data_IF_805439766086
#
_entry.id   IF_805439766086
#
_cell.length_a   1.000
_cell.length_b   1.000
_cell.length_c   1.000
_cell.angle_alpha   90.00
_cell.angle_beta   90.00
_cell.angle_gamma   90.00
#
_symmetry.space_group_name_H-M   'P 1'
#
loop_
_entity.id
_entity.type
_entity.pdbx_description
1 polymer ?
#
# COMPACT_ATOMS: atom_id res chain seq x y z
N UNK A 1 9.55 10.60 12.00
CA UNK A 1 9.55 9.81 10.74
C UNK A 1 9.31 8.19 11.38
N UNK A 2 8.21 7.75 10.64
CA UNK A 2 7.60 6.46 10.78
C UNK A 2 8.43 5.21 11.23
N UNK A 3 9.49 5.11 9.94
CA UNK A 3 10.10 4.05 10.19
C UNK A 3 11.21 3.82 11.30
N UNK A 4 11.50 4.90 11.39
CA UNK A 4 12.53 4.97 12.87
C UNK A 4 11.73 4.93 14.19
N UNK A 5 10.54 5.47 14.29
CA UNK A 5 9.93 5.51 15.44
C UNK A 5 8.67 4.47 15.57
N UNK A 6 8.13 4.43 14.42
CA UNK A 6 6.86 3.67 14.72
C UNK A 6 6.61 2.32 14.14
N UNK A 7 7.28 2.07 13.12
CA UNK A 7 7.39 0.47 12.49
C UNK A 7 7.66 -0.58 13.27
N UNK A 8 8.30 -0.91 14.10
CA UNK A 8 9.16 -1.98 14.91
C UNK A 8 7.60 -1.90 16.03
N UNK A 9 7.19 -0.89 16.43
CA UNK A 9 6.35 -1.00 17.86
C UNK A 9 5.27 -1.54 17.41
N UNK A 10 4.46 -0.27 15.88
CA UNK A 10 3.37 -1.02 15.46
C UNK A 10 3.13 -2.91 14.84
N UNK A 11 4.70 -3.29 14.32
CA UNK A 11 4.46 -4.55 14.02
C UNK A 11 4.91 -5.78 15.44
N UNK A 12 5.28 -5.25 16.45
CA UNK A 12 5.02 -5.82 17.94
C UNK A 12 3.29 -5.72 18.14
N UNK A 13 2.60 -5.14 18.15
CA UNK A 13 1.66 -5.03 18.91
C UNK A 13 0.50 -5.74 17.83
N UNK A 14 0.94 -6.48 16.74
CA UNK A 14 0.18 -6.71 15.29
C UNK A 14 -0.90 -5.62 14.78
N UNK A 15 -0.59 -4.20 14.64
CA UNK A 15 -1.19 -3.21 14.48
C UNK A 15 -0.86 -3.07 12.52
N UNK A 16 0.11 -3.52 11.59
CA UNK A 16 0.60 -3.59 10.77
C UNK A 16 2.07 -4.13 10.25
N UNK A 17 2.53 -4.30 9.12
CA UNK A 17 3.73 -5.27 8.74
C UNK A 17 4.50 -3.99 7.89
N UNK A 18 5.40 -3.84 7.77
CA UNK A 18 6.28 -2.65 7.48
C UNK A 18 7.34 -3.64 7.05
N UNK A 19 7.62 -3.77 5.16
CA UNK A 19 8.60 -3.93 4.50
C UNK A 19 9.46 -3.23 3.94
N UNK A 20 10.96 -3.47 3.78
CA UNK A 20 11.82 -2.47 3.03
C UNK A 20 12.32 -3.41 2.27
N UNK A 21 12.74 -2.14 1.38
CA UNK A 21 13.64 -2.48 -0.12
C UNK A 21 14.90 -2.22 0.34
N UNK A 22 16.22 -3.18 0.28
CA UNK A 22 17.80 -2.93 1.50
C UNK A 22 17.83 -2.04 -0.15
N UNK A 23 18.83 -1.54 0.32
CA UNK A 23 20.22 -1.17 -0.83
C UNK A 23 21.53 -1.03 0.40
N UNK A 24 22.47 -2.13 -0.86
CA UNK A 24 23.79 -2.56 -0.36
C UNK A 24 24.79 -1.42 -1.52
N UNK A 25 25.63 -1.05 -0.88
CA UNK A 25 26.82 -0.30 -1.76
C UNK A 25 27.59 -1.50 -2.23
N UNK A 26 28.66 -1.29 -3.35
CA UNK A 26 29.58 -2.29 -3.70
C UNK A 26 30.70 -2.49 -2.48
N UNK A 27 30.48 -1.40 -1.80
CA UNK A 27 31.57 -1.97 -0.68
C UNK A 27 30.91 -2.68 0.63
N UNK A 28 31.53 -3.72 0.88
CA UNK A 28 30.96 -4.58 1.79
C UNK A 28 31.33 -4.42 2.91
N UNK A 29 31.66 -3.28 3.82
CA UNK A 29 31.80 -3.35 4.86
C UNK A 29 30.66 -2.37 5.12
N UNK A 30 29.72 -2.00 4.49
CA UNK A 30 29.17 -0.72 4.83
C UNK A 30 27.57 -1.72 5.09
N UNK A 31 26.58 -1.28 6.14
CA UNK A 31 25.52 -2.17 6.23
C UNK A 31 24.45 -1.57 5.65
N UNK A 32 23.24 -2.87 5.09
CA UNK A 32 22.49 -2.47 4.37
C UNK A 32 21.73 -1.30 4.91
N UNK A 33 21.27 -0.57 3.84
CA UNK A 33 20.19 0.52 4.16
C UNK A 33 19.26 0.66 3.12
N UNK A 34 18.16 1.32 3.41
CA UNK A 34 16.96 1.06 2.94
C UNK A 34 16.64 1.98 2.26
N UNK A 35 16.64 1.68 0.58
CA UNK A 35 16.09 2.56 -0.38
C UNK A 35 14.63 3.31 0.02
N UNK A 36 13.21 2.37 0.52
CA UNK A 36 12.46 2.35 0.06
C UNK A 36 11.26 1.47 0.98
N UNK A 37 10.36 1.59 1.55
CA UNK A 37 9.91 0.51 2.27
C UNK A 37 7.89 1.36 2.00
N UNK A 38 7.18 0.25 2.70
CA UNK A 38 5.81 0.29 2.62
C UNK A 38 5.18 -0.66 3.81
N UNK A 39 4.10 0.05 3.72
CA UNK A 39 3.35 -0.97 5.01
C UNK A 39 2.39 -1.17 5.08
N UNK A 40 1.47 -2.55 4.80
CA UNK A 40 0.35 -2.83 4.72
C UNK A 40 -0.39 -3.30 6.36
N UNK A 41 -1.84 -3.04 6.43
CA UNK A 41 -2.57 -3.36 7.35
C UNK A 41 -3.88 -3.74 6.70
N UNK A 42 -5.12 -4.34 7.34
CA UNK A 42 -6.00 -4.53 7.41
C UNK A 42 -6.86 -3.38 7.68
N UNK A 43 -7.79 -3.22 7.30
CA UNK A 43 -9.11 -2.01 7.24
C UNK A 43 -10.14 -2.71 6.34
N UNK A 44 -11.40 -2.13 6.65
CA UNK A 44 -13.03 -2.13 6.84
C UNK A 44 -13.62 -1.39 5.89
N UNK A 45 -14.22 -1.36 4.75
CA UNK A 45 -14.91 0.22 4.28
C UNK A 45 -16.93 -0.91 4.46
N UNK A 46 -17.53 0.68 4.48
CA UNK A 46 -18.49 0.08 4.18
C UNK A 46 -18.93 0.60 2.90
N UNK A 47 -20.17 -0.77 1.80
CA UNK A 47 -20.68 -0.36 1.23
C UNK A 47 -20.49 1.32 0.27
N UNK A 48 -21.45 2.17 1.05
CA UNK A 48 -21.09 3.44 0.56
C UNK A 48 -19.63 3.98 -0.05
N UNK A 49 -19.07 3.48 0.86
CA UNK A 49 -17.47 4.12 0.18
C UNK A 49 -17.34 3.85 -0.52
N UNK A 50 -17.65 2.74 -1.88
CA UNK A 50 -17.07 2.79 -2.49
C UNK A 50 -17.74 2.40 -3.95
N UNK A 51 -17.04 2.57 -5.07
CA UNK A 51 -17.16 3.21 -5.94
C UNK A 51 -18.72 2.52 -6.74
N UNK A 52 -18.50 1.39 -6.87
CA UNK A 52 -19.22 0.17 -7.39
C UNK A 52 -20.16 -0.55 -6.14
N UNK A 53 -21.54 -0.23 -5.72
CA UNK A 53 -22.20 -0.60 -4.56
C UNK A 53 -23.04 -2.01 -5.08
N UNK A 54 -23.10 -2.06 -5.98
CA UNK A 54 -24.03 -2.79 -6.74
C UNK A 54 -24.18 -4.37 -6.23
N UNK A 55 -22.94 -4.86 -6.35
CA UNK A 55 -22.84 -6.08 -5.63
C UNK A 55 -22.21 -6.34 -4.53
N UNK A 56 -22.28 -5.15 -3.67
CA UNK A 56 -21.37 -5.19 -2.50
C UNK A 56 -22.52 -5.99 -1.23
N UNK A 57 -22.38 -6.49 0.08
CA UNK A 57 -23.02 -6.78 0.80
C UNK A 57 -23.15 -5.11 1.77
N UNK A 58 -23.89 -5.27 2.64
CA UNK A 58 -24.62 -4.38 3.32
C UNK A 58 -23.46 -4.21 4.69
N UNK A 59 -23.18 -4.86 4.65
CA UNK A 59 -21.79 -4.89 5.88
C UNK A 59 -20.56 -4.79 5.82
N UNK A 60 -19.75 -4.13 6.30
CA UNK A 60 -18.35 -3.73 6.19
C UNK A 60 -17.13 -5.30 5.33
N UNK A 61 -16.87 -4.46 4.53
CA UNK A 61 -16.20 -5.35 3.79
C UNK A 61 -14.58 -5.14 3.95
N UNK A 62 -13.47 -6.19 3.78
CA UNK A 62 -12.35 -6.12 4.23
C UNK A 62 -11.65 -6.11 3.05
N UNK A 63 -10.41 -4.27 3.36
CA UNK A 63 -9.57 -4.38 2.43
C UNK A 63 -8.08 -4.36 2.90
N UNK A 64 -7.32 -4.49 2.33
CA UNK A 64 -6.04 -4.06 2.56
C UNK A 64 -5.29 -2.86 2.51
N UNK A 65 -4.95 -1.70 3.43
CA UNK A 65 -4.39 -0.69 3.74
C UNK A 65 -3.09 -0.61 3.66
N UNK A 66 -2.54 0.29 2.36
CA UNK A 66 -1.19 1.05 2.51
C UNK A 66 -1.20 1.97 2.92
N UNK A 67 -0.71 1.70 4.34
CA UNK A 67 -0.60 2.99 5.34
C UNK A 67 0.34 3.71 5.20
N UNK A 68 2.05 3.26 4.66
CA UNK A 68 2.80 3.88 4.42
C UNK A 68 3.18 3.44 2.78
N UNK A 69 4.15 4.71 2.76
CA UNK A 69 5.19 4.27 0.79
C UNK A 69 6.16 5.33 1.20
N UNK A 70 7.61 4.84 1.53
CA UNK A 70 8.56 5.94 1.56
C UNK A 70 9.30 5.69 0.27
N UNK A 71 9.91 6.71 0.32
CA UNK A 71 11.64 6.57 -0.52
C UNK A 71 12.44 7.55 -0.03
N UNK A 72 13.82 6.64 -0.01
CA UNK A 72 14.82 7.51 0.26
C UNK A 72 15.13 8.79 -0.63
N UNK A 73 15.44 9.96 0.37
CA UNK A 73 15.86 11.28 -0.99
C UNK A 73 16.76 10.93 -1.50
N UNK A 74 18.02 10.06 -1.59
CA UNK A 74 18.94 9.43 -1.89
C UNK A 74 18.34 8.67 -3.58
N UNK A 75 17.13 8.34 -3.35
CA UNK A 75 16.54 7.15 -5.00
C UNK A 75 15.83 8.13 -5.47
N UNK A 76 15.03 9.20 -5.12
CA UNK A 76 14.20 9.91 -5.58
C UNK A 76 14.47 10.01 -7.25
N UNK A 77 13.38 10.19 -8.18
CA UNK A 77 13.53 10.74 -9.24
C UNK A 77 14.00 9.22 -10.07
N UNK A 78 14.24 8.00 -9.43
CA UNK A 78 15.12 6.81 -10.26
C UNK A 78 13.93 5.88 -10.55
N UNK A 79 12.46 5.95 -10.26
CA UNK A 79 11.39 4.73 -10.67
C UNK A 79 11.12 4.20 -9.29
N UNK A 80 12.19 4.27 -8.26
CA UNK A 80 12.40 3.58 -7.54
C UNK A 80 10.42 3.66 -6.66
N UNK A 81 9.97 4.85 -6.39
CA UNK A 81 8.89 4.87 -6.41
C UNK A 81 7.66 4.38 -6.47
N UNK A 82 7.50 3.58 -7.78
CA UNK A 82 6.63 3.13 -8.73
C UNK A 82 6.96 1.79 -8.76
N UNK A 83 8.23 1.36 -8.61
CA UNK A 83 8.55 -0.34 -8.27
C UNK A 83 8.23 -0.56 -7.12
N UNK A 84 8.16 0.51 -5.96
CA UNK A 84 8.04 0.13 -4.37
C UNK A 84 6.54 0.09 -4.67
N UNK A 85 5.08 0.59 -4.88
CA UNK A 85 4.09 0.47 -5.27
C UNK A 85 4.08 -0.54 -5.32
N UNK A 86 4.16 -1.33 -6.86
CA UNK A 86 3.74 -2.06 -7.64
C UNK A 86 4.34 -3.47 -6.38
N UNK A 87 5.42 -3.60 -6.05
CA UNK A 87 5.77 -5.00 -5.17
C UNK A 87 4.80 -5.02 -4.07
N UNK A 88 3.73 -3.78 -3.46
CA UNK A 88 3.39 -3.44 -2.58
C UNK A 88 2.23 -4.10 -3.16
N UNK A 89 1.49 -4.02 -4.27
CA UNK A 89 0.56 -4.34 -4.69
C UNK A 89 0.36 -5.74 -5.08
N UNK A 90 1.12 -6.08 -5.83
CA UNK A 90 1.41 -7.89 -5.69
C UNK A 90 1.24 -8.60 -4.46
N UNK A 91 2.36 -7.83 -4.03
CA UNK A 91 2.05 -8.16 -2.45
C UNK A 91 0.49 -8.60 -1.61
N UNK A 92 -0.03 -7.35 -2.00
CA UNK A 92 -1.46 -7.24 -1.48
C UNK A 92 -2.51 -8.95 -2.11
N UNK A 93 -2.19 -8.62 -3.46
CA UNK A 93 -2.93 -9.45 -3.95
C UNK A 93 -2.55 -11.43 -3.50
N UNK A 94 -0.80 -11.26 -3.23
CA UNK A 94 -0.76 -12.73 -2.96
C UNK A 94 -0.96 -12.96 -1.40
N UNK A 95 -1.15 -11.41 -0.58
CA UNK A 95 -2.22 -12.13 0.81
C UNK A 95 -3.53 -12.39 0.19
N UNK A 96 -4.15 -11.90 -0.69
CA UNK A 96 -6.00 -12.38 -0.29
C UNK A 96 -5.81 -13.02 -1.08
N UNK A 97 -5.15 -13.55 -2.40
CA UNK A 97 -5.39 -14.66 -2.95
C UNK A 97 -4.98 -16.08 -2.46
N UNK A 98 -4.19 -15.96 -1.20
CA UNK A 98 -3.78 -17.21 -0.62
C UNK A 98 -5.07 -17.98 0.15
N UNK A 99 -4.92 -19.16 0.02
CA UNK A 99 -6.04 -19.50 0.26
C UNK A 99 -6.15 -19.75 2.16
N UNK A 100 -4.98 -20.08 2.26
CA UNK A 100 -4.87 -19.91 4.01
C UNK A 100 -4.37 -17.99 4.55
N UNK A 101 -4.78 -17.54 3.40
CA UNK A 101 -4.23 -15.96 4.28
C UNK A 101 -5.81 -15.42 4.41
N UNK A 102 -5.63 -14.10 4.20
CA UNK A 102 -7.04 -13.34 4.43
C UNK A 102 -7.69 -12.41 3.61
N UNK A 103 -8.82 -12.98 3.23
CA UNK A 103 -9.59 -12.78 1.98
C UNK A 103 -9.47 -10.55 1.85
N UNK A 104 -9.29 -10.20 0.89
CA UNK A 104 -9.75 -8.61 0.95
C UNK A 104 -10.17 -8.59 -0.77
N UNK A 105 -10.73 -7.59 -0.65
CA UNK A 105 -12.21 -7.38 -1.98
C UNK A 105 -11.00 -5.94 -2.63
N UNK A 106 -9.74 -5.50 -2.04
CA UNK A 106 -9.41 -4.87 -2.75
C UNK A 106 -8.23 -3.99 -1.39
N UNK A 107 -7.47 -2.94 -2.39
CA UNK A 107 -6.24 -1.91 -1.33
C UNK A 107 -7.06 -0.53 -1.76
N UNK A 108 -6.84 0.17 -0.48
CA UNK A 108 -6.97 1.33 -0.14
C UNK A 108 -5.75 2.37 0.09
N UNK A 109 -5.80 3.66 -0.12
CA UNK A 109 -4.64 4.09 0.25
C UNK A 109 -4.82 5.55 0.48
N UNK A 110 -4.35 6.23 1.79
CA UNK A 110 -4.96 7.51 2.34
C UNK A 110 -3.82 8.15 2.10
N UNK A 111 -4.33 9.37 1.17
CA UNK A 111 -3.03 10.17 0.31
C UNK A 111 -3.07 11.33 1.49
N UNK A 112 -1.73 11.52 1.46
CA UNK A 112 -1.08 12.47 2.81
C UNK A 112 -1.55 13.84 2.00
N UNK A 113 -1.18 14.26 0.89
CA UNK A 113 -0.87 15.41 0.02
C UNK A 113 -0.86 15.35 -1.13
N UNK A 114 -1.35 16.66 -1.77
CA UNK A 114 -1.72 16.55 -3.65
C UNK A 114 -0.54 15.87 -4.24
N UNK A 115 0.63 16.28 -4.03
CA UNK A 115 1.68 15.65 -4.92
C UNK A 115 2.15 13.81 -4.52
N UNK A 116 1.54 13.27 -3.60
CA UNK A 116 1.41 12.13 -3.02
C UNK A 116 0.08 11.85 -4.27
N UNK A 117 -0.59 12.31 -4.09
CA UNK A 117 -2.52 12.37 -5.29
C UNK A 117 -2.31 12.35 -6.40
N UNK A 118 -1.06 13.40 -6.65
CA UNK A 118 -0.79 13.00 -8.68
C UNK A 118 0.11 11.90 -8.74
N UNK A 119 0.96 11.40 -7.90
CA UNK A 119 1.88 10.32 -8.40
C UNK A 119 0.95 8.96 -8.21
N UNK A 120 0.11 9.12 -7.15
CA UNK A 120 -0.94 7.59 -7.55
C UNK A 120 -1.75 7.64 -8.28
N UNK A 121 -2.51 9.22 -8.94
CA UNK A 121 -3.25 8.92 -10.10
C UNK A 121 -2.48 8.73 -11.35
N UNK A 122 -1.21 9.15 -11.68
CA UNK A 122 -0.22 8.71 -12.56
C UNK A 122 -0.71 7.05 -13.14
N UNK A 123 -0.91 6.28 -12.13
CA UNK A 123 -1.34 4.69 -12.53
C UNK A 123 -2.89 5.16 -12.83
N UNK A 124 -3.41 4.09 -13.69
CA UNK A 124 -5.06 4.65 -14.00
C UNK A 124 -5.89 3.79 -13.60
N UNK A 125 -5.52 2.70 -12.33
CA UNK A 125 -6.02 1.51 -12.24
C UNK A 125 -6.91 2.12 -10.72
N UNK A 126 -6.21 3.75 -9.78
CA UNK A 126 -7.16 3.74 -9.00
C UNK A 126 -8.25 4.61 -9.31
N UNK A 127 -8.71 4.44 -8.31
CA UNK A 127 -10.11 5.22 -7.95
C UNK A 127 -10.76 6.13 -6.58
N UNK A 128 -10.95 7.50 -6.69
CA UNK A 128 -11.35 7.78 -5.80
C UNK A 128 -12.63 6.83 -4.58
N UNK A 129 -11.98 7.03 -3.27
CA UNK A 129 -13.89 6.68 -2.63
C UNK A 129 -14.82 7.97 -2.93
N UNK A 130 -15.96 7.66 -2.80
CA UNK A 130 -16.77 8.60 -3.41
C UNK A 130 -17.27 9.83 -2.34
N UNK A 131 -16.73 9.71 -0.95
CA UNK A 131 -16.98 10.95 -0.03
C UNK A 131 -15.56 11.62 0.18
N UNK A 132 -14.45 10.97 -0.45
CA UNK A 132 -13.13 11.70 -0.08
C UNK A 132 -12.52 11.47 -1.60
N UNK A 133 -11.80 12.53 -1.91
CA UNK A 133 -10.92 12.12 -3.35
C UNK A 133 -9.63 12.26 -3.04
N UNK A 134 -8.93 12.41 -1.92
CA UNK A 134 -8.01 11.82 -0.95
C UNK A 134 -7.44 10.69 -0.74
N UNK A 135 -8.87 9.67 -0.60
CA UNK A 135 -8.80 8.18 -0.44
C UNK A 135 -9.23 7.24 -1.58
N UNK A 136 -7.86 6.49 -2.53
CA UNK A 136 -8.01 5.92 -3.26
C UNK A 136 -8.42 4.00 -3.47
N UNK A 137 -8.92 3.73 -3.88
CA UNK A 137 -9.03 2.59 -4.46
C UNK A 137 -8.44 1.33 -5.11
N UNK A 138 -8.12 0.53 -5.12
CA UNK A 138 -8.21 -0.58 -6.18
C UNK A 138 -8.95 -1.84 -5.65
N UNK A 139 -9.94 -2.09 -6.98
CA UNK A 139 -9.96 -3.90 -6.93
C UNK A 139 -9.23 -5.23 -7.05
N UNK A 140 -8.98 -6.01 -5.63
CA UNK A 140 -8.37 -6.38 -6.36
C UNK A 140 -8.10 -7.44 -7.22
N UNK A 141 -9.41 -7.57 -7.96
CA UNK A 141 -9.23 -8.48 -9.43
C UNK A 141 -8.64 -7.33 -10.20
N UNK A 142 -8.33 -5.94 -10.31
CA UNK A 142 -7.34 -5.22 -10.86
C UNK A 142 -5.87 -5.20 -10.95
N UNK A 143 -5.57 -6.17 -9.80
CA UNK A 143 -4.33 -6.52 -9.32
C UNK A 143 -3.20 -7.88 -9.82
N UNK A 144 -4.87 -9.05 -10.55
CA UNK A 144 -4.29 -10.04 -10.97
C UNK A 144 -3.09 -10.13 -11.88
N UNK A 145 -3.27 -8.71 -12.92
CA UNK A 145 -2.09 -8.57 -13.98
C UNK A 145 -1.40 -7.56 -13.77
N UNK A 146 -0.89 -7.45 -12.70
CA UNK A 146 0.24 -6.49 -12.40
C UNK A 146 1.73 -7.48 -12.43
#
# INVERSE_FOLDING_TARGET
MYLRRYAAKNMALNLNRTFVLPYTTEDSSEKPQVAAYYTLAHRTLVREELPDRSRLPRYPVPVILLAQLGIDQRFRRQGIGAKTLVYALRHAYQIASNPKGLPAMGLVIDVLDHDALAFYQSFEFFLPLTDNPMKLFVPMASLETL
#
